data_IF_943269647139
#
_entry.id   IF_943269647139
#
_cell.length_a   1.000
_cell.length_b   1.000
_cell.length_c   1.000
_cell.angle_alpha   90.00
_cell.angle_beta   90.00
_cell.angle_gamma   90.00
#
_symmetry.space_group_name_H-M   'P 1'
#
loop_
_entity.id
_entity.type
_entity.pdbx_description
1 polymer ?
#
# COMPACT_ATOMS: atom_id res chain seq x y z
N UNK A 1 -6.66 -1.04 13.98
CA UNK A 1 -7.80 -0.23 13.43
C UNK A 1 -8.17 0.69 14.00
N UNK A 2 -8.67 1.30 15.23
CA UNK A 2 -9.28 2.24 15.55
C UNK A 2 -8.05 3.77 15.52
N UNK A 3 -6.96 3.63 15.39
CA UNK A 3 -6.04 4.83 14.87
C UNK A 3 -6.28 5.19 13.49
N UNK A 4 -6.25 4.79 12.59
CA UNK A 4 -6.70 4.78 11.12
C UNK A 4 -7.87 5.60 11.13
N UNK A 5 -8.69 4.92 11.86
CA UNK A 5 -10.41 5.60 11.50
C UNK A 5 -10.29 7.26 12.38
N UNK A 6 -9.56 7.25 13.19
CA UNK A 6 -9.66 8.65 14.15
C UNK A 6 -7.95 9.72 13.11
N UNK A 7 -7.32 9.30 12.44
CA UNK A 7 -6.36 9.75 11.90
C UNK A 7 -7.08 10.44 10.90
N UNK A 8 -7.98 9.75 9.99
CA UNK A 8 -8.64 10.30 8.89
C UNK A 8 -9.34 11.75 9.33
N UNK A 9 -8.73 12.53 8.84
CA UNK A 9 -9.18 14.25 8.73
C UNK A 9 -9.13 14.36 7.38
N UNK A 10 -10.52 15.46 6.69
CA UNK A 10 -10.58 15.74 5.46
C UNK A 10 -9.62 16.79 5.06
N UNK A 11 -8.44 17.19 6.11
CA UNK A 11 -6.86 18.83 5.78
C UNK A 11 -5.86 17.92 5.44
N UNK A 12 -6.12 16.27 5.94
CA UNK A 12 -4.93 15.31 5.79
C UNK A 12 -5.05 14.62 4.61
N UNK A 13 -6.47 14.03 4.15
CA UNK A 13 -6.66 13.58 2.60
C UNK A 13 -6.61 14.09 1.39
N UNK A 14 -5.38 13.72 0.90
CA UNK A 14 -5.55 13.83 -0.51
C UNK A 14 -5.61 12.99 -1.61
N UNK A 15 -5.62 13.42 -3.15
CA UNK A 15 -5.76 12.42 -3.80
C UNK A 15 -4.85 11.93 -4.04
N UNK A 16 -5.39 10.38 -4.15
CA UNK A 16 -4.23 9.21 -3.96
C UNK A 16 -4.26 8.30 -5.41
N UNK A 17 -3.30 7.71 -5.46
CA UNK A 17 -3.29 6.84 -7.04
C UNK A 17 -4.65 5.57 -6.39
N UNK A 18 -4.16 5.22 -5.23
CA UNK A 18 -4.94 4.21 -4.59
C UNK A 18 -4.16 2.99 -5.16
N UNK A 19 -3.87 2.53 -6.01
CA UNK A 19 -3.45 1.18 -6.42
C UNK A 19 -1.77 1.65 -7.36
N UNK A 20 -0.98 2.45 -6.38
CA UNK A 20 0.74 2.62 -6.70
C UNK A 20 1.37 1.70 -6.87
N UNK A 21 1.57 0.80 -8.11
CA UNK A 21 2.99 -0.34 -8.07
C UNK A 21 3.45 -0.54 -9.15
N UNK A 22 4.55 -1.56 -9.00
CA UNK A 22 5.41 -1.66 -10.58
C UNK A 22 4.67 -1.95 -11.66
N UNK A 23 3.93 -2.80 -11.70
CA UNK A 23 3.21 -3.10 -13.06
C UNK A 23 1.91 -2.10 -12.96
N UNK A 24 1.80 -0.95 -12.76
CA UNK A 24 0.82 0.43 -12.79
C UNK A 24 2.44 1.76 -13.07
N UNK A 25 3.21 1.33 -12.94
CA UNK A 25 4.37 2.39 -13.41
C UNK A 25 5.51 2.38 -14.35
N UNK A 26 5.19 2.85 -15.82
CA UNK A 26 5.29 3.11 -16.96
C UNK A 26 6.54 3.54 -17.09
N UNK A 27 7.60 3.45 -17.70
CA UNK A 27 9.06 4.17 -17.88
C UNK A 27 8.70 5.12 -19.03
N UNK A 28 8.72 6.03 -19.21
CA UNK A 28 8.45 7.53 -20.18
C UNK A 28 9.70 7.13 -21.05
N UNK A 29 9.56 7.80 -21.99
CA UNK A 29 10.50 8.07 -22.77
C UNK A 29 11.68 9.44 -22.51
N UNK A 30 11.45 10.13 -22.06
CA UNK A 30 12.17 10.96 -20.75
C UNK A 30 13.13 10.53 -19.90
N UNK A 31 12.99 9.20 -19.34
CA UNK A 31 13.75 8.51 -18.23
C UNK A 31 12.74 8.56 -16.89
N UNK A 32 11.61 9.46 -16.73
CA UNK A 32 10.92 9.26 -16.09
C UNK A 32 9.87 8.09 -15.88
N UNK A 33 9.18 8.20 -14.81
CA UNK A 33 7.87 7.08 -14.50
C UNK A 33 5.96 7.92 -14.80
N UNK A 34 6.05 7.45 -15.40
CA UNK A 34 3.93 7.75 -15.81
C UNK A 34 3.06 6.50 -14.75
N UNK A 35 2.70 6.83 -13.92
CA UNK A 35 1.46 6.24 -13.86
C UNK A 35 0.21 5.54 -14.47
N UNK A 36 -0.61 4.69 -14.50
CA UNK A 36 -2.05 4.34 -15.08
C UNK A 36 -2.90 3.66 -14.04
N UNK A 37 -4.20 3.39 -14.28
CA UNK A 37 -5.17 2.81 -13.58
C UNK A 37 -5.25 3.15 -12.11
N UNK A 38 -5.54 4.64 -12.29
CA UNK A 38 -6.01 4.79 -10.96
C UNK A 38 -7.26 4.54 -10.48
N UNK A 39 -6.93 4.37 -9.19
CA UNK A 39 -8.34 3.56 -7.84
C UNK A 39 -8.98 5.30 -7.93
N UNK A 40 -8.20 6.33 -7.74
CA UNK A 40 -8.85 7.91 -7.08
C UNK A 40 -9.22 8.05 -5.92
N UNK A 41 -8.75 7.78 -5.24
CA UNK A 41 -9.04 7.82 -3.37
C UNK A 41 -8.58 8.88 -2.61
N UNK A 42 -9.84 9.58 -2.47
CA UNK A 42 -9.33 10.50 -1.11
C UNK A 42 -9.21 10.03 0.23
N UNK A 43 -7.72 10.37 0.54
CA UNK A 43 -6.96 9.11 1.53
C UNK A 43 -5.53 10.37 2.27
N UNK A 44 -4.82 9.89 3.36
CA UNK A 44 -3.94 10.48 3.93
C UNK A 44 -2.63 9.84 2.57
N UNK A 45 -1.94 10.73 2.95
CA UNK A 45 -0.77 10.42 1.68
C UNK A 45 0.16 9.38 2.01
N UNK A 46 -0.14 8.43 2.98
CA UNK A 46 0.46 7.38 3.44
C UNK A 46 -0.07 6.14 2.82
N UNK A 47 -1.19 5.89 2.44
CA UNK A 47 -1.82 5.09 1.52
C UNK A 47 -1.12 4.68 0.46
N UNK A 48 -0.62 5.76 -0.26
CA UNK A 48 -0.14 5.08 -1.66
C UNK A 48 1.19 4.51 -1.56
N UNK A 49 2.01 4.93 -0.36
CA UNK A 49 3.20 4.80 0.28
C UNK A 49 3.11 3.40 0.80
N UNK A 50 2.12 3.07 1.14
CA UNK A 50 1.97 1.99 2.27
C UNK A 50 1.62 0.83 0.72
N UNK A 51 0.81 1.19 -0.35
CA UNK A 51 0.79 0.44 -1.66
C UNK A 51 2.43 -0.22 -2.34
N UNK A 52 3.12 0.74 -2.30
CA UNK A 52 4.19 0.47 -2.49
C UNK A 52 5.34 -0.30 -1.67
N UNK A 53 5.10 -0.17 -0.42
CA UNK A 53 5.81 -1.04 0.56
C UNK A 53 5.41 -2.25 0.39
N UNK A 54 4.26 -2.96 -0.34
CA UNK A 54 3.37 -4.33 -0.30
C UNK A 54 3.27 -5.00 -1.61
N UNK A 55 3.74 -4.12 -2.17
CA UNK A 55 3.01 -4.84 -4.18
C UNK A 55 3.73 -6.01 -4.29
N UNK A 56 4.84 -6.02 -3.73
CA UNK A 56 5.47 -7.55 -4.15
C UNK A 56 5.75 -8.32 -2.67
N UNK A 57 4.99 -9.53 -2.35
CA UNK A 57 5.34 -10.54 -0.94
C UNK A 57 6.59 -11.11 -1.66
N UNK A 58 7.77 -11.35 -0.51
CA UNK A 58 8.50 -12.48 -1.14
C UNK A 58 9.97 -11.86 -1.71
N UNK A 59 10.75 -10.25 -2.07
CA UNK A 59 11.63 -9.95 -2.21
C UNK A 59 12.75 -10.15 -0.71
N UNK A 60 12.39 -10.95 -0.03
CA UNK A 60 13.71 -11.38 0.56
C UNK A 60 14.09 -9.99 1.60
N UNK A 61 13.52 -8.97 1.66
CA UNK A 61 14.08 -7.50 2.54
C UNK A 61 13.39 -7.89 3.41
N UNK A 62 13.91 -6.88 4.65
CA UNK A 62 12.47 -6.33 5.53
C UNK A 62 11.84 -5.64 5.58
N UNK A 63 10.86 -5.77 5.81
CA UNK A 63 9.32 -5.20 5.51
C UNK A 63 9.62 -3.50 6.50
N UNK A 64 10.46 -3.78 7.26
CA UNK A 64 10.13 -2.74 8.57
C UNK A 64 11.29 -1.54 7.51
N UNK A 65 12.41 -1.81 7.16
CA UNK A 65 13.53 -0.80 6.22
C UNK A 65 12.88 -0.47 5.41
N UNK A 66 11.95 -1.11 4.67
CA UNK A 66 11.01 -0.89 2.86
C UNK A 66 10.45 0.43 3.72
N UNK A 67 9.91 0.15 5.04
CA UNK A 67 8.94 1.20 5.05
C UNK A 67 9.83 2.65 5.56
N UNK A 68 11.17 2.22 6.43
CA UNK A 68 11.30 3.36 6.40
C UNK A 68 12.06 4.35 5.65
N UNK A 69 12.21 3.49 4.18
CA UNK A 69 12.72 4.50 3.15
C UNK A 69 12.07 5.58 2.44
N UNK A 70 10.70 5.12 2.40
CA UNK A 70 9.73 6.23 1.88
C UNK A 70 9.41 7.05 2.99
N UNK A 71 9.09 6.77 4.37
CA UNK A 71 9.27 7.74 5.57
C UNK A 71 10.30 8.82 5.55
N UNK A 72 11.39 8.39 5.12
CA UNK A 72 12.83 9.40 5.41
C UNK A 72 12.60 10.09 3.98
N UNK A 73 12.47 9.60 3.00
CA UNK A 73 12.50 10.34 1.91
C UNK A 73 11.27 11.89 1.99
N UNK A 74 9.99 11.24 2.04
CA UNK A 74 8.50 12.07 1.76
C UNK A 74 8.39 12.70 3.31
N UNK A 75 8.68 12.45 4.56
CA UNK A 75 8.56 13.02 6.08
C UNK A 75 7.13 12.36 6.51
N UNK A 76 6.17 11.62 5.54
CA UNK A 76 5.46 10.89 5.88
C UNK A 76 5.40 9.94 7.34
N UNK A 77 4.57 9.85 8.13
CA UNK A 77 4.77 9.08 9.38
C UNK A 77 4.97 7.16 8.90
N UNK A 78 6.13 6.75 9.23
CA UNK A 78 6.61 5.32 8.99
C UNK A 78 5.77 4.29 9.88
N UNK A 79 4.55 4.47 10.90
CA UNK A 79 3.69 4.00 11.39
C UNK A 79 2.52 3.80 10.33
N UNK A 80 1.87 4.98 9.72
CA UNK A 80 0.82 5.64 9.19
C UNK A 80 1.10 4.56 7.56
N UNK A 81 2.09 4.45 7.22
CA UNK A 81 2.66 3.81 5.86
C UNK A 81 2.61 2.39 6.26
N UNK A 82 2.73 1.98 7.28
CA UNK A 82 3.19 0.23 7.57
C UNK A 82 1.39 0.15 8.14
N UNK A 83 0.57 0.77 8.30
CA UNK A 83 -1.00 0.52 9.19
C UNK A 83 -1.31 0.22 7.50
N UNK A 84 -1.12 1.53 6.75
CA UNK A 84 -1.90 1.26 5.56
C UNK A 84 -1.51 0.11 4.66
N UNK A 85 0.12 -0.15 4.30
CA UNK A 85 0.14 -1.06 3.44
C UNK A 85 -0.84 -2.78 3.67
N UNK A 86 -1.01 -2.80 5.57
CA UNK A 86 -1.33 -3.98 5.71
C UNK A 86 -2.59 -3.77 5.48
N UNK A 87 -3.38 -2.56 5.52
CA UNK A 87 -4.95 -2.26 5.21
C UNK A 87 -5.07 -3.01 3.80
N UNK A 88 -4.58 -2.66 2.82
CA UNK A 88 -4.03 -2.66 1.90
C UNK A 88 -4.25 -5.06 1.56
N UNK A 89 -3.26 -5.41 2.08
CA UNK A 89 -3.23 -6.75 1.89
C UNK A 89 -4.50 -6.89 2.50
N UNK A 90 -5.38 -6.43 3.67
CA UNK A 90 -6.88 -7.15 3.47
C UNK A 90 -7.40 -7.23 2.58
N UNK A 91 -7.61 -5.76 1.87
CA UNK A 91 -8.70 -5.33 0.71
C UNK A 91 -8.48 -6.52 -0.68
N UNK A 92 -6.75 -6.31 -0.62
CA UNK A 92 -6.59 -6.81 -2.22
C UNK A 92 -6.82 -8.81 -1.98
N UNK A 93 -6.68 -8.89 -1.17
CA UNK A 93 -6.89 -10.56 0.27
C UNK A 93 -8.06 -10.94 -0.16
N UNK A 94 -9.03 -9.75 0.89
CA UNK A 94 -10.37 -10.60 0.48
C UNK A 94 -11.51 -10.28 -1.34
N UNK A 95 -10.47 -8.74 -1.86
CA UNK A 95 -11.05 -9.06 -2.98
C UNK A 95 -10.75 -10.18 -4.26
N UNK A 96 -9.65 -10.51 -3.72
CA UNK A 96 -8.45 -11.99 -4.51
C UNK A 96 -9.74 -13.26 -3.83
N UNK A 97 -10.05 -13.27 -2.64
CA UNK A 97 -11.00 -14.56 -2.12
C UNK A 97 -12.46 -14.07 -3.02
N UNK A 98 -13.24 -12.60 -3.21
CA UNK A 98 -14.76 -12.80 -3.91
C UNK A 98 -14.05 -13.22 -5.35
N UNK A 99 -13.30 -13.17 -6.24
CA UNK A 99 -13.26 -12.98 -7.54
C UNK A 99 -12.89 -14.78 -7.60
N UNK A 100 -12.56 -15.34 -6.91
CA UNK A 100 -12.25 -16.54 -6.52
C UNK A 100 -10.09 -17.12 -7.26
N UNK A 101 -9.67 -16.01 -7.06
CA UNK A 101 -8.28 -15.86 -7.28
C UNK A 101 -7.18 -16.34 -6.27
N UNK A 102 -7.39 -18.10 -5.93
CA UNK A 102 -6.85 -18.38 -5.52
C UNK A 102 -5.72 -19.17 -6.04
N UNK A 103 -4.77 -19.72 -4.85
CA UNK A 103 -4.42 -19.19 -3.28
C UNK A 103 -3.98 -18.01 -3.05
N UNK A 104 -3.73 -16.84 -3.88
CA UNK A 104 -3.10 -15.51 -3.95
C UNK A 104 -3.85 -15.08 -2.41
N UNK A 105 -5.11 -14.63 -2.80
CA UNK A 105 -5.70 -14.58 -1.88
C UNK A 105 -5.60 -15.03 0.01
N UNK A 106 -5.66 -16.27 0.09
CA UNK A 106 -5.20 -16.37 1.09
C UNK A 106 -3.78 -15.83 1.81
N UNK A 107 -3.14 -16.14 0.82
CA UNK A 107 -1.71 -16.03 0.74
C UNK A 107 -1.58 -14.45 1.42
N UNK A 108 -2.33 -13.56 0.86
CA UNK A 108 -2.36 -12.03 1.37
C UNK A 108 -2.82 -11.78 2.78
N UNK A 109 -3.88 -12.74 2.98
CA UNK A 109 -4.57 -12.41 4.76
C UNK A 109 -3.74 -13.13 5.87
N UNK A 110 -2.78 -14.21 4.95
CA UNK A 110 -1.93 -14.83 6.18
C UNK A 110 -0.63 -13.70 6.13
N UNK A 111 -0.62 -13.01 5.24
CA UNK A 111 0.51 -12.06 5.33
C UNK A 111 0.32 -11.00 6.32
N UNK A 112 -1.09 -10.98 6.39
CA UNK A 112 -1.66 -9.47 7.26
C UNK A 112 -1.71 -10.13 8.62
N UNK A 113 -2.13 -11.19 8.59
CA UNK A 113 -2.58 -11.64 10.36
C UNK A 113 -0.76 -11.47 10.73
N UNK A 114 0.26 -12.15 10.33
CA UNK A 114 1.22 -11.61 10.53
C UNK A 114 1.80 -10.87 10.98
N UNK A 115 1.36 -9.76 10.61
CA UNK A 115 1.88 -8.15 10.20
C UNK A 115 0.98 -7.56 11.60
N UNK A 116 0.34 -8.18 12.12
CA UNK A 116 -1.11 -7.31 13.11
C UNK A 116 -0.93 -7.77 14.60
N UNK A 117 0.12 -9.30 14.46
CA UNK A 117 -0.07 -10.12 15.50
C UNK A 117 1.32 -9.56 16.33
#
# INVERSE_FOLDING_TARGET
>A
MNRRRLAHGDRSAVLVHGDIHEMNALRASDGGYKLIDPAGLRAEPACDLGTVVRCTPDLGDDLRTRTERPASRTGVDATAIWEWGTVHRVVSGVYACSIGFQPFGDLLLAEADRLTA
#
